data_IF_156801174445
#
_entry.id   IF_156801174445
#
_cell.length_a   1.000
_cell.length_b   1.000
_cell.length_c   1.000
_cell.angle_alpha   90.00
_cell.angle_beta   90.00
_cell.angle_gamma   90.00
#
_symmetry.space_group_name_H-M   'P 1'
#
loop_
_entity.id
_entity.type
_entity.pdbx_description
1 polymer ?
#
# COMPACT_ATOMS: atom_id res chain seq x y z
N UNK A 1 4.78 0.92 26.38
CA UNK A 1 4.34 2.47 27.50
C UNK A 1 5.48 3.85 27.07
N UNK A 2 6.16 3.84 26.77
CA UNK A 2 7.20 4.80 26.41
C UNK A 2 6.81 4.95 25.03
N UNK A 3 6.14 4.69 23.85
CA UNK A 3 6.21 5.07 22.63
C UNK A 3 5.23 5.49 22.46
N UNK A 4 3.99 5.50 23.32
CA UNK A 4 2.68 6.36 23.98
C UNK A 4 2.70 7.63 24.60
N UNK A 5 4.07 7.54 25.58
CA UNK A 5 4.29 8.73 26.18
C UNK A 5 5.23 9.83 24.88
N UNK A 6 6.19 9.48 24.18
CA UNK A 6 6.98 10.08 23.39
C UNK A 6 5.85 10.44 22.12
N UNK A 7 4.92 9.37 21.83
CA UNK A 7 3.80 10.29 20.98
C UNK A 7 2.97 11.45 21.50
N UNK A 8 2.23 11.62 22.94
CA UNK A 8 1.74 12.28 23.94
C UNK A 8 2.39 13.47 24.27
N UNK A 9 3.76 13.16 23.99
CA UNK A 9 4.58 14.32 24.36
C UNK A 9 4.81 15.11 23.17
N UNK A 10 4.68 15.42 22.06
CA UNK A 10 4.58 16.31 20.95
C UNK A 10 5.35 17.08 20.32
N UNK A 11 6.67 16.15 20.57
CA UNK A 11 7.97 15.82 20.15
C UNK A 11 8.05 16.21 18.20
N UNK A 12 8.13 16.84 17.70
CA UNK A 12 7.80 17.26 16.25
C UNK A 12 9.38 15.57 15.94
N UNK A 13 8.46 14.70 15.17
CA UNK A 13 9.45 14.09 14.53
C UNK A 13 10.56 14.52 13.67
N UNK A 14 11.54 14.85 13.85
CA UNK A 14 12.36 15.10 13.17
C UNK A 14 13.15 14.40 11.86
N UNK A 15 12.22 13.63 11.30
CA UNK A 15 12.78 12.19 9.90
C UNK A 15 13.57 13.32 8.89
N UNK A 16 14.85 13.34 8.67
CA UNK A 16 15.29 13.94 7.24
C UNK A 16 14.18 13.15 6.05
N UNK A 17 14.60 13.69 5.12
CA UNK A 17 13.39 13.54 3.83
C UNK A 17 14.81 12.28 3.07
N UNK A 18 16.12 12.21 3.52
CA UNK A 18 17.02 11.48 2.67
C UNK A 18 17.07 10.52 3.71
N UNK A 19 16.72 10.02 5.04
CA UNK A 19 16.68 8.89 5.66
C UNK A 19 15.05 8.68 4.93
N UNK A 20 13.75 8.74 5.24
CA UNK A 20 13.14 8.16 4.90
C UNK A 20 12.91 7.87 3.48
N UNK A 21 13.96 8.26 2.20
CA UNK A 21 13.64 7.92 0.91
C UNK A 21 14.32 6.46 0.74
N UNK A 22 15.69 6.55 1.47
CA UNK A 22 16.50 5.37 1.70
C UNK A 22 15.78 4.57 2.54
N UNK A 23 15.08 4.65 3.43
CA UNK A 23 13.60 3.48 3.81
C UNK A 23 13.23 2.87 3.02
N UNK A 24 12.45 3.90 2.14
CA UNK A 24 11.66 3.48 0.79
C UNK A 24 12.28 2.82 0.11
N UNK A 25 13.62 3.21 -0.32
CA UNK A 25 14.13 2.12 -1.55
C UNK A 25 14.36 0.98 -1.42
N UNK A 26 15.27 0.53 0.20
CA UNK A 26 15.79 -0.16 0.77
C UNK A 26 14.33 -1.62 1.19
N UNK A 27 13.77 -0.76 1.74
CA UNK A 27 12.07 -1.48 1.96
C UNK A 27 11.51 -2.08 0.77
N UNK A 28 11.22 -1.54 -0.25
CA UNK A 28 10.71 -2.15 -1.58
C UNK A 28 11.20 -2.76 -2.63
N UNK A 29 13.17 -2.47 -2.24
CA UNK A 29 14.01 -3.20 -2.88
C UNK A 29 13.86 -4.46 -2.51
N UNK A 30 14.08 -4.98 -0.77
CA UNK A 30 13.97 -5.86 -0.81
C UNK A 30 12.99 -6.62 -0.96
N UNK A 31 11.33 -6.15 -0.86
CA UNK A 31 10.15 -6.88 -0.97
C UNK A 31 10.17 -7.00 -2.10
N UNK A 32 10.38 -6.74 -2.96
CA UNK A 32 10.53 -6.80 -4.86
C UNK A 32 11.83 -8.20 -4.88
N UNK A 33 12.67 -7.95 -4.08
CA UNK A 33 13.89 -8.92 -4.55
C UNK A 33 13.80 -10.38 -3.61
N UNK A 34 13.15 -10.30 -2.94
CA UNK A 34 12.20 -12.02 -1.85
C UNK A 34 10.99 -12.58 -2.36
N UNK A 35 10.17 -11.37 -2.80
CA UNK A 35 9.36 -12.18 -3.38
C UNK A 35 9.49 -12.46 -5.29
N UNK A 36 10.51 -12.67 -5.68
CA UNK A 36 11.25 -12.86 -7.15
C UNK A 36 11.98 -13.95 -6.96
N UNK A 37 13.16 -13.78 -6.08
CA UNK A 37 14.76 -14.67 -5.96
C UNK A 37 14.31 -15.61 -4.77
N UNK A 38 13.78 -15.38 -3.27
CA UNK A 38 13.94 -15.85 -2.24
C UNK A 38 12.71 -16.25 -1.68
N UNK A 39 12.12 -17.54 -2.18
CA UNK A 39 11.05 -18.08 -1.44
C UNK A 39 11.11 -18.31 0.01
N UNK A 40 12.42 -18.61 0.70
CA UNK A 40 12.74 -19.09 2.18
C UNK A 40 12.99 -18.05 2.60
N UNK A 41 12.36 -16.72 2.14
CA UNK A 41 12.42 -15.27 2.85
C UNK A 41 11.29 -14.49 2.89
N UNK A 42 10.27 -15.55 2.35
CA UNK A 42 8.85 -15.03 1.79
C UNK A 42 8.25 -14.32 3.20
N UNK A 43 8.36 -15.42 4.37
CA UNK A 43 7.76 -14.46 5.63
C UNK A 43 8.05 -13.13 6.12
N UNK A 44 9.59 -13.39 6.31
CA UNK A 44 10.12 -11.85 6.06
C UNK A 44 9.60 -10.63 5.44
N UNK A 45 9.09 -10.36 4.10
CA UNK A 45 8.28 -10.12 2.77
C UNK A 45 7.75 -8.59 3.49
N UNK A 46 6.79 -8.92 4.48
CA UNK A 46 5.66 -7.94 4.77
C UNK A 46 6.25 -7.33 5.82
N UNK A 47 7.65 -7.31 6.19
CA UNK A 47 8.21 -6.46 7.52
C UNK A 47 9.11 -5.13 6.68
N UNK A 48 9.79 -5.72 5.39
CA UNK A 48 10.45 -4.68 4.49
C UNK A 48 9.70 -4.20 3.57
N UNK A 49 8.32 -4.65 3.17
CA UNK A 49 7.14 -3.90 2.45
C UNK A 49 6.49 -3.13 3.43
N UNK A 50 6.48 -3.29 4.90
CA UNK A 50 5.69 -2.37 5.88
C UNK A 50 6.77 -1.05 5.94
N UNK A 51 8.50 -1.36 6.30
CA UNK A 51 9.03 -0.03 6.37
C UNK A 51 9.25 0.45 5.26
N UNK A 52 8.98 0.04 3.94
CA UNK A 52 8.98 0.77 2.63
C UNK A 52 7.92 1.76 2.60
N UNK A 53 6.83 1.20 2.31
CA UNK A 53 5.47 1.63 2.31
C UNK A 53 4.84 2.69 3.55
N UNK A 54 5.28 2.59 4.59
CA UNK A 54 5.67 3.50 5.66
C UNK A 54 6.34 4.66 5.53
N UNK A 55 7.67 4.82 5.22
CA UNK A 55 8.54 5.66 4.68
C UNK A 55 8.08 6.32 3.36
N UNK A 56 7.78 5.73 2.36
CA UNK A 56 6.85 6.54 1.45
C UNK A 56 5.75 7.43 1.98
N UNK A 57 4.46 6.51 2.76
CA UNK A 57 3.47 7.43 2.85
C UNK A 57 4.31 8.63 3.81
N UNK A 58 5.31 8.77 4.87
CA UNK A 58 5.73 9.97 5.62
C UNK A 58 6.25 10.55 4.38
N UNK A 59 7.23 10.39 3.59
CA UNK A 59 7.57 11.59 2.44
C UNK A 59 6.66 11.87 1.98
N UNK A 60 5.60 11.17 1.19
CA UNK A 60 4.39 11.97 0.81
C UNK A 60 3.83 13.20 1.53
N UNK A 61 3.54 13.01 2.94
CA UNK A 61 2.61 13.74 4.28
C UNK A 61 3.58 15.09 4.27
N UNK A 62 5.13 14.18 4.31
CA UNK A 62 5.97 15.49 4.43
C UNK A 62 5.97 16.47 3.14
N UNK A 63 5.80 16.07 1.72
CA UNK A 63 6.09 17.28 0.88
C UNK A 63 4.48 17.29 0.03
N UNK A 64 3.50 17.08 0.04
CA UNK A 64 2.34 17.55 0.08
C UNK A 64 0.88 17.80 1.28
N UNK A 65 1.66 17.73 2.22
CA UNK A 65 1.34 17.98 3.55
C UNK A 65 -0.31 17.51 3.54
N UNK A 66 -1.40 18.45 4.03
CA UNK A 66 -2.66 18.24 4.56
C UNK A 66 -3.70 17.79 3.47
N UNK A 67 -2.67 17.84 1.92
CA UNK A 67 -3.07 17.00 0.91
C UNK A 67 -3.12 15.50 0.88
N UNK A 68 -2.53 15.16 1.30
CA UNK A 68 -1.90 13.64 1.66
C UNK A 68 -2.92 13.11 2.93
N UNK A 69 -3.37 13.85 3.44
CA UNK A 69 -3.96 13.35 4.90
C UNK A 69 -5.82 13.35 4.27
N UNK A 70 -6.13 14.10 3.01
CA UNK A 70 -7.46 13.96 2.36
C UNK A 70 -7.28 12.40 1.83
N UNK A 71 -6.26 12.07 0.96
CA UNK A 71 -6.41 11.40 0.06
C UNK A 71 -5.82 9.86 1.28
N UNK A 72 -5.30 9.84 2.03
CA UNK A 72 -5.61 9.00 2.90
C UNK A 72 -6.34 9.01 4.10
N UNK A 73 -7.23 9.40 4.04
CA UNK A 73 -8.87 9.57 4.98
C UNK A 73 -9.69 8.64 3.65
N UNK A 74 -9.35 8.73 2.46
CA UNK A 74 -10.59 8.62 1.62
C UNK A 74 -9.96 7.04 1.28
N UNK A 75 -8.97 6.74 1.30
CA UNK A 75 -8.23 5.44 0.76
C UNK A 75 -8.35 4.67 1.77
N UNK A 76 -7.77 5.06 3.05
CA UNK A 76 -7.95 3.52 4.02
C UNK A 76 -9.66 3.52 4.34
N UNK A 77 -10.73 4.02 4.26
CA UNK A 77 -11.44 3.83 4.23
C UNK A 77 -12.13 2.57 3.44
N UNK A 78 -11.57 2.50 2.27
CA UNK A 78 -12.17 1.22 1.67
C UNK A 78 -10.82 0.19 1.75
N UNK A 79 -9.26 0.54 2.31
CA UNK A 79 -8.42 -0.10 2.40
C UNK A 79 -8.85 -2.01 3.11
N UNK A 80 -9.81 -1.71 4.08
CA UNK A 80 -10.01 -3.62 4.21
C UNK A 80 -10.92 -4.19 3.23
N UNK A 81 -11.38 -3.90 2.89
CA UNK A 81 -12.52 -4.62 1.60
C UNK A 81 -11.33 -4.72 0.32
N UNK A 82 -10.60 -3.58 -0.12
CA UNK A 82 -9.84 -3.83 -1.05
C UNK A 82 -8.58 -4.79 -0.76
N UNK A 83 -8.38 -4.83 0.44
CA UNK A 83 -7.68 -6.64 0.65
C UNK A 83 -8.02 -7.24 0.74
N UNK A 84 -9.43 -7.54 0.83
CA UNK A 84 -10.07 -8.49 0.41
C UNK A 84 -10.49 -8.53 -0.26
N UNK A 85 -11.05 -8.38 -1.71
CA UNK A 85 -11.23 -8.46 -3.16
C UNK A 85 -10.02 -8.46 -4.20
N UNK A 86 -8.83 -7.56 -3.70
CA UNK A 86 -7.90 -7.16 -4.69
C UNK A 86 -7.48 -8.14 -4.92
N UNK A 87 -6.98 -9.45 -4.50
CA UNK A 87 -5.75 -10.90 -5.17
C UNK A 87 -6.83 -11.84 -5.69
N UNK A 88 -8.32 -11.78 -5.55
CA UNK A 88 -9.50 -12.12 -6.74
C UNK A 88 -9.56 -11.53 -7.93
N UNK A 89 -9.53 -9.98 -7.66
CA UNK A 89 -9.23 -9.30 -9.38
C UNK A 89 -8.10 -8.93 -10.03
N UNK A 90 -6.88 -9.21 -9.13
CA UNK A 90 -5.70 -9.83 -10.07
C UNK A 90 -4.99 -11.26 -10.41
N UNK A 91 -5.57 -12.24 -9.71
CA UNK A 91 -5.86 -13.42 -9.66
C UNK A 91 -6.21 -13.99 -11.01
N UNK A 92 -7.84 -13.22 -11.52
CA UNK A 92 -8.66 -13.07 -12.69
C UNK A 92 -8.23 -12.31 -13.88
N UNK A 93 -7.34 -11.22 -14.18
CA UNK A 93 -7.15 -10.38 -14.58
C UNK A 93 -5.47 -11.20 -15.45
N UNK A 94 -5.01 -12.10 -14.56
CA UNK A 94 -4.07 -12.39 -14.78
C UNK A 94 -4.07 -13.42 -16.16
N UNK A 95 -5.47 -13.93 -16.27
CA UNK A 95 -5.58 -15.15 -17.48
C UNK A 95 -5.71 -13.94 -18.61
N UNK A 96 -5.33 -12.73 -19.18
CA UNK A 96 -5.34 -12.27 -19.92
C UNK A 96 -3.51 -12.16 -20.66
N UNK A 97 -2.86 -12.48 -19.43
CA UNK A 97 -1.42 -12.47 -19.75
C UNK A 97 -1.01 -11.57 -20.72
N UNK A 98 -0.89 -10.55 -20.34
CA UNK A 98 0.06 -9.57 -21.31
C UNK A 98 0.94 -9.37 -21.61
N UNK A 99 1.49 -9.59 -23.20
CA UNK A 99 2.96 -10.04 -23.61
C UNK A 99 3.62 -8.68 -23.82
N UNK A 100 4.60 -8.36 -23.04
CA UNK A 100 6.17 -6.96 -23.09
C UNK A 100 5.64 -6.03 -21.90
N UNK A 101 6.80 -5.54 -21.32
CA UNK A 101 6.89 -4.93 -19.99
C UNK A 101 5.98 -3.48 -20.21
N UNK A 102 5.87 -3.17 -21.15
CA UNK A 102 5.14 -2.00 -21.15
C UNK A 102 3.85 -2.33 -21.30
N UNK A 103 2.90 -3.34 -21.61
CA UNK A 103 1.98 -3.61 -21.94
C UNK A 103 1.79 -3.89 -20.34
N UNK A 104 2.30 -5.10 -19.88
CA UNK A 104 2.03 -5.32 -18.34
C UNK A 104 1.98 -4.21 -17.29
N UNK A 105 3.03 -3.13 -17.16
CA UNK A 105 2.98 -2.44 -16.52
C UNK A 105 1.33 -1.62 -17.16
N UNK A 106 1.21 -0.91 -17.80
CA UNK A 106 0.23 -0.66 -18.41
C UNK A 106 -1.49 -1.06 -18.03
N UNK A 107 -1.07 -2.55 -17.88
CA UNK A 107 -2.14 -3.45 -17.87
C UNK A 107 -2.72 -3.48 -16.43
N UNK A 108 -1.40 -3.68 -15.14
CA UNK A 108 -0.90 -3.65 -13.78
C UNK A 108 -1.85 -2.01 -12.88
N UNK A 109 -1.66 -1.09 -14.24
CA UNK A 109 -2.11 0.37 -13.37
C UNK A 109 -3.52 0.09 -13.76
N UNK A 110 -3.92 -0.38 -14.73
CA UNK A 110 -5.33 -0.67 -14.83
C UNK A 110 -6.37 -1.91 -13.72
N UNK A 111 -5.42 -2.55 -13.32
CA UNK A 111 -6.03 -3.74 -12.72
C UNK A 111 -5.92 -3.24 -11.37
N UNK A 112 -5.03 -2.24 -11.00
CA UNK A 112 -4.94 -1.47 -9.69
C UNK A 112 -6.22 -0.53 -9.39
N UNK A 113 -6.13 0.02 -10.55
CA UNK A 113 -8.16 1.04 -10.66
C UNK A 113 -9.35 0.10 -10.66
N UNK A 114 -8.99 -0.84 -11.62
CA UNK A 114 -10.64 -1.77 -11.44
C UNK A 114 -10.52 -2.93 -9.98
N UNK A 115 -9.51 -3.26 -9.65
CA UNK A 115 -9.33 -3.55 -7.99
C UNK A 115 -9.95 -2.45 -6.75
N UNK A 116 -10.01 -1.60 -7.18
CA UNK A 116 -9.99 -0.89 -5.97
C UNK A 116 -11.90 0.23 -6.28
N UNK A 117 -12.03 0.39 -7.80
CA UNK A 117 -13.41 -0.18 -7.96
C UNK A 117 -14.35 -0.62 -7.12
N UNK A 118 -14.01 -1.96 -7.64
CA UNK A 118 -14.49 -2.93 -6.80
C UNK A 118 -14.70 -3.38 -5.44
N UNK A 119 -13.59 -2.71 -4.72
CA UNK A 119 -13.54 -2.37 -3.13
C UNK A 119 -14.79 -1.42 -2.84
N UNK A 120 -14.74 -0.57 -3.80
CA UNK A 120 -15.74 0.54 -3.40
C UNK A 120 -17.27 0.08 -3.47
N UNK A 121 -17.27 -0.41 -4.42
CA UNK A 121 -18.81 -1.55 -4.48
C UNK A 121 -19.24 -2.20 -3.51
N UNK A 122 -18.26 -3.27 -2.93
CA UNK A 122 -18.41 -4.39 -2.15
C UNK A 122 -18.29 -3.54 -1.27
N UNK A 123 -17.54 -2.65 -0.65
CA UNK A 123 -18.36 -1.82 0.78
C UNK A 123 -19.61 -1.32 0.90
N UNK A 124 -19.89 -0.29 -0.63
CA UNK A 124 -21.06 -0.30 -0.63
C UNK A 124 -22.40 -1.66 -0.22
N UNK A 125 -22.36 -2.81 -0.99
CA UNK A 125 -23.18 -3.58 -1.16
C UNK A 125 -22.95 -4.13 0.62
N UNK A 126 -21.83 -4.42 1.21
CA UNK A 126 -22.02 -5.33 2.49
C UNK A 126 -22.48 -4.12 3.90
N UNK A 127 -21.81 -2.96 3.81
CA UNK A 127 -22.64 -1.82 4.94
C UNK A 127 -23.70 -1.32 4.72
N UNK A 128 -24.29 -1.02 3.34
CA UNK A 128 -25.78 -0.69 2.87
C UNK A 128 -27.12 -1.71 2.70
N UNK A 129 -26.34 -2.68 2.59
CA UNK A 129 -27.74 -3.75 2.04
C UNK A 129 -27.35 -4.76 2.62
N UNK A 130 -26.44 -5.20 3.21
CA UNK A 130 -26.50 -6.84 4.19
C UNK A 130 -26.12 -5.93 5.41
N UNK A 131 -26.21 -5.17 5.99
CA UNK A 131 -25.96 -4.49 7.08
C UNK A 131 -25.15 -5.23 8.29
N UNK A 132 -24.21 -5.56 7.71
CA UNK A 132 -22.86 -6.46 8.57
C UNK A 132 -22.49 -5.43 9.35
#
# INVERSE_FOLDING_TARGET
>A
MEIARLLKSGKKLELSTLQLFIIAIIGLGMDGLIAIKIPSFKAFNDIFASFGYMAVALLLYRLFGNATKKLWKDFCKYSYEWYLVHMAVFSTMWLIAPNGLNKQLLFGIFVILISYYVAVVYWYLVHRVIRV
#
